data_IF_759652288075
#
_entry.id   IF_759652288075
#
_cell.length_a   1.000
_cell.length_b   1.000
_cell.length_c   1.000
_cell.angle_alpha   90.00
_cell.angle_beta   90.00
_cell.angle_gamma   90.00
#
_symmetry.space_group_name_H-M   'P 1'
#
loop_
_entity.id
_entity.type
_entity.pdbx_description
1 polymer ?
#
# COMPACT_ATOMS: atom_id res chain seq x y z
N UNK A 1 -12.47 0.22 4.70
CA UNK A 1 -11.18 0.68 4.33
C UNK A 1 -10.38 1.65 5.93
N UNK A 2 -11.31 2.02 6.21
CA UNK A 2 -10.53 2.58 7.97
C UNK A 2 -9.83 1.28 8.54
N UNK A 3 -10.70 0.72 8.79
CA UNK A 3 -9.87 -0.64 9.70
C UNK A 3 -8.92 -1.67 9.22
N UNK A 4 -8.48 -1.89 7.71
CA UNK A 4 -8.20 -2.28 7.03
C UNK A 4 -6.52 -1.71 7.09
N UNK A 5 -6.92 -0.18 7.08
CA UNK A 5 -5.98 0.87 6.60
C UNK A 5 -5.10 1.04 7.85
N UNK A 6 -5.59 1.40 9.16
CA UNK A 6 -5.17 1.37 10.24
C UNK A 6 -3.85 -0.01 11.02
N UNK A 7 -3.92 -1.03 10.19
CA UNK A 7 -3.24 -2.31 10.39
C UNK A 7 -1.83 -2.34 9.48
N UNK A 8 -1.86 -1.64 8.34
CA UNK A 8 -1.00 -2.16 7.41
C UNK A 8 0.70 -1.17 8.04
N UNK A 9 1.79 -1.48 8.02
CA UNK A 9 2.73 -1.56 7.85
C UNK A 9 3.65 -0.37 6.92
N UNK A 10 2.81 -0.22 5.58
CA UNK A 10 2.81 -0.24 4.48
C UNK A 10 1.81 -0.13 3.29
N UNK A 11 2.31 0.68 2.67
CA UNK A 11 1.57 0.64 1.24
C UNK A 11 1.59 0.59 -0.11
N UNK A 12 1.09 0.01 -0.84
CA UNK A 12 1.26 0.17 -2.66
C UNK A 12 -0.12 0.85 -3.09
N UNK A 13 0.26 2.32 -3.57
CA UNK A 13 -0.94 3.31 -4.04
C UNK A 13 -0.83 2.89 -5.37
N UNK A 14 -1.93 2.59 -6.42
CA UNK A 14 -1.94 2.14 -7.50
C UNK A 14 -2.66 3.49 -8.11
N UNK A 15 -2.27 3.92 -8.75
CA UNK A 15 -2.64 5.11 -9.88
C UNK A 15 -2.97 4.74 -11.52
N UNK A 16 -3.70 4.61 -12.14
CA UNK A 16 -4.21 4.92 -13.50
C UNK A 16 -3.16 6.14 -14.11
N UNK A 17 -2.22 5.66 -14.78
CA UNK A 17 -1.23 6.89 -15.76
C UNK A 17 -2.20 7.47 -16.94
N UNK A 18 -3.20 7.11 -17.08
CA UNK A 18 -4.17 7.82 -18.32
C UNK A 18 -5.58 8.64 -17.96
N UNK A 19 -4.85 8.45 -16.44
CA UNK A 19 -6.03 9.70 -15.52
C UNK A 19 -5.67 10.30 -14.61
N UNK A 20 -4.55 9.54 -14.32
CA UNK A 20 -3.25 10.35 -13.21
C UNK A 20 -4.43 10.88 -11.58
N UNK A 21 -3.78 11.41 -10.86
CA UNK A 21 -4.30 11.32 -9.27
C UNK A 21 -5.80 11.98 -9.36
N UNK A 22 -6.91 11.29 -9.13
CA UNK A 22 -8.10 11.89 -9.01
C UNK A 22 -8.50 12.11 -7.35
N UNK A 23 -9.88 12.25 -7.35
CA UNK A 23 -10.31 12.73 -5.79
C UNK A 23 -9.85 11.65 -5.09
N UNK A 24 -10.11 10.44 -5.39
CA UNK A 24 -9.87 9.37 -4.69
C UNK A 24 -8.74 8.90 -4.18
N UNK A 25 -7.66 9.25 -4.93
CA UNK A 25 -6.56 9.30 -4.82
C UNK A 25 -6.08 10.25 -3.52
N UNK A 26 -6.45 11.23 -3.46
CA UNK A 26 -6.30 12.01 -2.47
C UNK A 26 -7.02 11.73 -1.07
N UNK A 27 -8.25 11.03 -1.04
CA UNK A 27 -8.61 10.35 0.06
C UNK A 27 -7.99 9.48 0.52
N UNK A 28 -7.36 8.22 -0.52
CA UNK A 28 -6.76 7.02 -0.07
C UNK A 28 -5.55 7.23 0.68
N UNK A 29 -4.46 8.63 -0.09
CA UNK A 29 -3.64 9.06 0.43
C UNK A 29 -3.83 10.05 2.22
N UNK A 30 -4.75 10.59 2.49
CA UNK A 30 -5.27 11.33 3.42
C UNK A 30 -5.62 10.42 4.27
N UNK A 31 -6.26 9.32 4.09
CA UNK A 31 -6.84 8.00 5.09
C UNK A 31 -5.36 7.33 5.52
N UNK A 32 -4.35 7.33 4.86
CA UNK A 32 -3.69 6.77 4.73
C UNK A 32 -2.21 7.01 6.42
N UNK A 33 -2.43 8.62 5.98
CA UNK A 33 -1.80 9.59 6.98
C UNK A 33 -2.75 9.63 8.21
N UNK A 34 -3.87 9.76 8.04
CA UNK A 34 -4.74 9.72 9.18
C UNK A 34 -4.46 8.95 10.20
N UNK A 35 -4.60 7.03 9.61
CA UNK A 35 -4.26 5.97 10.57
C UNK A 35 -3.10 6.07 10.84
N UNK A 36 -1.85 6.75 10.19
CA UNK A 36 -0.72 6.59 10.31
C UNK A 36 0.27 5.44 9.69
N UNK A 37 -0.23 5.56 8.62
CA UNK A 37 0.84 4.45 7.77
C UNK A 37 1.92 4.93 7.06
N UNK A 38 2.87 4.11 7.64
CA UNK A 38 4.17 5.22 7.92
C UNK A 38 4.79 5.09 6.13
N UNK A 39 4.68 4.24 5.75
CA UNK A 39 4.98 3.96 3.90
C UNK A 39 4.46 3.83 2.85
N UNK A 40 4.38 4.50 1.68
CA UNK A 40 3.59 4.30 0.55
C UNK A 40 4.72 4.34 -0.40
N UNK A 41 4.52 3.41 -1.60
CA UNK A 41 5.02 2.58 -2.67
C UNK A 41 3.90 3.33 -3.66
N UNK A 42 4.30 4.04 -5.30
CA UNK A 42 3.35 4.02 -5.93
C UNK A 42 3.15 3.38 -6.85
N UNK A 43 2.64 2.68 -7.46
CA UNK A 43 2.59 1.99 -8.76
C UNK A 43 1.34 2.89 -9.81
N UNK A 44 1.77 3.43 -10.74
CA UNK A 44 1.65 3.65 -11.86
C UNK A 44 1.19 2.91 -13.29
N UNK A 45 0.06 2.45 -13.20
CA UNK A 45 -1.02 1.56 -14.22
C UNK A 45 -1.19 2.02 -15.05
N UNK A 46 -1.28 0.76 -15.75
CA UNK A 46 -2.10 1.12 -17.31
C UNK A 46 -0.90 2.24 -18.40
N UNK A 47 0.20 1.67 -17.62
CA UNK A 47 1.55 2.29 -19.00
C UNK A 47 1.44 2.27 -20.05
N UNK A 48 0.46 0.90 -20.35
CA UNK A 48 0.27 0.12 -21.56
C UNK A 48 -0.27 0.98 -22.86
N UNK A 49 -0.81 1.94 -22.01
CA UNK A 49 -2.64 2.66 -22.68
C UNK A 49 -2.04 4.26 -23.03
N UNK A 50 -0.58 4.56 -22.76
CA UNK A 50 -0.19 5.90 -22.57
C UNK A 50 1.33 6.06 -23.69
N UNK A 51 0.97 6.18 -24.63
CA UNK A 51 1.75 6.46 -25.92
C UNK A 51 3.13 7.01 -25.58
N UNK A 52 2.83 8.31 -24.72
CA UNK A 52 3.72 9.49 -24.40
C UNK A 52 4.18 9.56 -23.34
N UNK A 53 5.86 9.23 -23.24
CA UNK A 53 6.32 9.25 -21.79
C UNK A 53 6.66 10.49 -21.02
N UNK A 54 6.01 11.74 -21.72
CA UNK A 54 6.31 12.78 -20.79
C UNK A 54 4.35 13.55 -20.32
N UNK A 55 3.66 12.73 -20.44
CA UNK A 55 2.35 12.55 -19.99
C UNK A 55 2.75 11.78 -18.33
N UNK A 56 3.46 10.25 -18.65
CA UNK A 56 3.45 9.49 -17.83
C UNK A 56 4.18 10.19 -16.76
N UNK A 57 5.44 10.87 -17.00
CA UNK A 57 5.99 12.16 -16.03
C UNK A 57 5.39 12.96 -15.63
N UNK A 58 4.18 13.49 -16.18
CA UNK A 58 4.17 14.54 -15.67
C UNK A 58 3.04 13.85 -14.34
N UNK A 59 2.00 12.92 -14.88
CA UNK A 59 1.22 12.82 -14.07
C UNK A 59 2.22 11.44 -12.61
N UNK A 60 3.63 11.39 -12.82
CA UNK A 60 4.50 10.82 -11.72
C UNK A 60 4.74 12.35 -10.99
N UNK A 61 4.98 13.50 -11.02
CA UNK A 61 5.02 14.35 -10.85
C UNK A 61 4.15 15.09 -9.37
N UNK A 62 3.15 15.31 -10.19
CA UNK A 62 1.44 15.08 -9.79
C UNK A 62 1.25 14.41 -8.58
N UNK A 63 1.83 13.08 -8.69
CA UNK A 63 1.39 12.27 -7.82
C UNK A 63 2.66 12.36 -6.64
N UNK A 64 3.74 12.66 -6.90
CA UNK A 64 5.09 13.04 -6.23
C UNK A 64 4.25 14.85 -4.94
N UNK A 65 3.63 15.30 -5.86
CA UNK A 65 3.32 17.20 -5.35
C UNK A 65 2.19 16.41 -4.43
N UNK A 66 1.25 15.73 -4.94
CA UNK A 66 0.09 15.37 -4.07
C UNK A 66 0.70 14.67 -2.76
N UNK A 67 1.65 13.96 -2.86
CA UNK A 67 2.30 12.79 -1.29
C UNK A 67 2.60 14.08 -0.61
N UNK A 68 3.45 15.16 -1.30
CA UNK A 68 4.09 16.23 -0.23
C UNK A 68 3.18 17.24 0.46
N UNK A 69 1.97 17.45 0.23
CA UNK A 69 0.71 18.05 0.95
C UNK A 69 0.70 16.86 1.13
N UNK A 70 0.30 15.94 2.00
CA UNK A 70 0.12 15.06 3.34
C UNK A 70 0.85 14.44 3.56
N UNK A 71 1.93 15.74 3.77
CA UNK A 71 3.27 14.99 4.33
C UNK A 71 3.83 13.83 4.34
N UNK A 72 4.01 13.30 3.32
CA UNK A 72 4.37 12.32 2.63
C UNK A 72 6.21 12.28 2.33
N UNK A 73 7.30 11.94 2.32
CA UNK A 73 8.20 12.57 1.18
C UNK A 73 8.27 12.35 0.04
N UNK A 74 6.96 13.08 -1.03
CA UNK A 74 7.18 13.15 -1.94
C UNK A 74 8.20 12.83 -2.91
N UNK A 75 9.35 13.84 -2.76
CA UNK A 75 10.29 13.26 -3.59
C UNK A 75 11.53 11.83 -3.15
N UNK A 76 10.93 11.61 -2.21
CA UNK A 76 11.43 9.98 -1.60
C UNK A 76 11.02 9.08 -1.96
N UNK A 77 9.40 8.87 -2.41
CA UNK A 77 8.63 7.91 -2.46
C UNK A 77 8.99 6.56 -4.07
N UNK A 78 9.39 5.98 -3.79
CA UNK A 78 9.61 5.05 -4.91
C UNK A 78 8.02 4.86 -5.80
N UNK A 79 8.04 5.32 -6.91
CA UNK A 79 7.34 5.25 -7.96
C UNK A 79 7.83 4.48 -9.41
N UNK A 80 7.01 3.29 -9.40
CA UNK A 80 7.35 2.78 -10.63
C UNK A 80 6.29 2.81 -12.12
N UNK A 81 6.40 2.45 -12.94
CA UNK A 81 5.85 2.75 -14.06
C UNK A 81 5.57 1.15 -14.74
N UNK A 82 4.03 0.88 -14.63
CA UNK A 82 3.85 -0.70 -15.40
C UNK A 82 2.14 -0.74 -15.90
N UNK A 83 2.10 -1.70 -16.45
CA UNK A 83 0.72 -2.58 -16.56
C UNK A 83 0.78 -3.94 -15.97
N UNK A 84 -0.44 -3.76 -15.11
CA UNK A 84 -0.38 -4.90 -14.44
C UNK A 84 -1.19 -6.22 -15.25
N UNK A 85 -1.86 -5.67 -16.22
CA UNK A 85 -3.18 -6.68 -17.75
C UNK A 85 -1.56 -7.31 -18.16
N UNK A 86 -0.40 -6.30 -18.83
CA UNK A 86 0.38 -6.81 -19.56
C UNK A 86 1.51 -8.11 -18.78
N UNK A 87 1.72 -7.77 -17.85
CA UNK A 87 2.42 -8.54 -17.01
C UNK A 87 2.07 -9.93 -16.53
N UNK A 88 -0.11 -9.71 -16.48
CA UNK A 88 -0.73 -11.32 -16.22
C UNK A 88 -0.84 -11.22 -17.74
N UNK A 89 -0.62 -11.17 -18.67
CA UNK A 89 -0.20 -11.60 -20.07
C UNK A 89 0.93 -12.30 -20.21
N UNK A 90 2.05 -11.77 -19.74
CA UNK A 90 3.14 -12.79 -19.86
C UNK A 90 4.14 -11.62 -20.71
N UNK A 91 3.65 -10.16 -20.53
CA UNK A 91 5.02 -9.60 -21.11
C UNK A 91 6.32 -9.73 -20.36
N UNK A 92 7.33 -9.83 -20.98
CA UNK A 92 8.28 -9.94 -20.06
C UNK A 92 8.82 -8.18 -19.80
N UNK A 93 8.66 -6.99 -20.45
CA UNK A 93 8.83 -5.56 -20.26
C UNK A 93 8.11 -5.36 -18.40
N UNK A 94 6.83 -5.68 -18.71
CA UNK A 94 6.24 -5.20 -17.72
C UNK A 94 5.80 -6.81 -16.32
N UNK A 95 5.95 -7.58 -16.77
CA UNK A 95 6.76 -8.91 -15.21
C UNK A 95 7.93 -7.93 -14.27
N UNK A 96 9.12 -7.41 -15.74
CA UNK A 96 9.95 -6.70 -15.00
C UNK A 96 9.59 -5.76 -14.32
N UNK A 97 8.97 -4.88 -14.50
CA UNK A 97 8.23 -3.71 -13.29
C UNK A 97 7.53 -4.00 -12.75
N UNK A 98 7.02 -5.02 -12.35
CA UNK A 98 6.26 -5.87 -11.41
C UNK A 98 7.24 -6.35 -10.12
N UNK A 99 8.45 -7.00 -10.80
CA UNK A 99 9.65 -6.97 -10.15
C UNK A 99 10.13 -5.97 -8.98
N UNK A 100 10.45 -4.88 -9.95
CA UNK A 100 11.15 -3.60 -9.23
C UNK A 100 10.22 -2.97 -8.23
N UNK A 101 8.59 -3.27 -8.61
CA UNK A 101 7.72 -2.64 -7.62
C UNK A 101 8.13 -3.37 -6.69
N UNK A 102 8.01 -4.72 -6.18
CA UNK A 102 8.29 -5.92 -5.25
C UNK A 102 9.33 -5.40 -4.44
N UNK A 103 10.64 -5.25 -5.13
CA UNK A 103 11.84 -5.30 -4.81
C UNK A 103 12.16 -3.55 -3.67
N UNK A 104 11.46 -2.63 -4.78
CA UNK A 104 10.97 -1.32 -4.01
C UNK A 104 10.30 -1.39 -2.98
N UNK A 105 9.46 -2.24 -2.54
CA UNK A 105 8.86 -2.47 -1.18
C UNK A 105 9.47 -3.20 -0.21
N UNK A 106 10.49 -4.31 -0.75
CA UNK A 106 11.25 -4.59 0.30
C UNK A 106 12.33 -3.49 0.79
N UNK A 107 12.85 -2.53 -0.18
CA UNK A 107 13.76 -1.57 0.40
C UNK A 107 13.69 -0.61 1.01
N UNK A 108 12.18 -0.06 0.71
CA UNK A 108 11.88 1.21 1.09
C UNK A 108 10.93 0.89 2.19
N UNK A 109 9.92 -0.26 2.40
CA UNK A 109 9.32 -0.17 3.57
C UNK A 109 9.85 -1.28 4.62
N UNK A 110 10.96 -0.92 5.68
CA UNK A 110 11.34 -1.55 6.76
C UNK A 110 10.54 -2.81 7.09
N UNK A 111 11.41 -3.86 7.53
CA UNK A 111 10.46 -4.98 8.06
C UNK A 111 10.06 -4.32 9.93
N UNK A 112 8.76 -4.54 10.01
CA UNK A 112 8.37 -3.58 11.47
C UNK A 112 8.97 -4.78 12.91
N UNK A 113 9.62 -3.91 13.43
CA UNK A 113 9.89 -4.51 14.83
C UNK A 113 8.62 -5.12 15.62
N UNK A 114 8.84 -5.82 16.10
CA UNK A 114 7.90 -6.95 16.52
C UNK A 114 8.21 -6.94 17.78
N UNK A 115 7.36 -6.86 19.08
CA UNK A 115 7.32 -7.04 20.49
C UNK A 115 7.06 -8.80 21.09
N UNK A 116 7.56 -9.23 20.59
CA UNK A 116 7.02 -10.74 21.21
C UNK A 116 7.27 -11.09 22.41
N UNK A 117 8.48 -10.47 22.77
CA UNK A 117 8.32 -10.73 24.66
C UNK A 117 7.71 -9.93 25.60
N UNK A 118 6.52 -9.22 25.15
CA UNK A 118 6.05 -8.08 26.03
C UNK A 118 4.89 -9.34 26.02
N UNK A 119 4.05 -9.15 27.35
CA UNK A 119 2.91 -9.52 27.25
C UNK A 119 1.66 -9.65 25.73
N UNK A 120 1.01 -10.68 25.84
CA UNK A 120 0.35 -10.47 24.48
C UNK A 120 -0.72 -9.82 25.19
N UNK A 121 -1.06 -8.76 23.90
CA UNK A 121 -2.45 -7.87 24.10
C UNK A 121 -2.57 -8.01 22.45
N UNK A 122 -4.00 -7.92 22.07
CA UNK A 122 -4.52 -7.97 20.86
C UNK A 122 -6.10 -7.36 21.11
N UNK A 123 -6.31 -5.52 20.72
CA UNK A 123 -6.85 -5.01 20.22
C UNK A 123 -8.48 -5.86 19.37
N UNK A 124 -9.59 -5.91 20.29
CA UNK A 124 -10.66 -6.38 20.10
C UNK A 124 -11.46 -5.35 18.75
N UNK A 125 -11.41 -6.08 17.50
CA UNK A 125 -12.05 -5.21 16.41
C UNK A 125 -13.67 -5.77 16.24
N UNK A 126 -13.65 -6.89 16.08
CA UNK A 126 -14.97 -7.42 15.83
C UNK A 126 -15.13 -9.09 16.98
N UNK A 127 -16.92 -9.27 17.39
CA UNK A 127 -16.87 -10.30 17.71
C UNK A 127 -18.13 -10.86 17.18
N UNK A 128 -17.81 -12.63 16.96
CA UNK A 128 -18.84 -13.47 16.00
C UNK A 128 -19.06 -14.89 16.85
N UNK A 129 -19.73 -14.93 17.36
CA UNK A 129 -20.71 -16.59 17.18
C UNK A 129 -20.65 -17.48 16.07
N UNK A 130 -19.78 -18.34 16.15
CA UNK A 130 -19.33 -19.60 15.56
C UNK A 130 -20.08 -20.89 15.79
N UNK A 131 -21.05 -21.65 15.12
CA UNK A 131 -21.64 -22.78 15.83
C UNK A 131 -20.58 -23.82 15.85
N UNK A 132 -20.93 -24.24 17.09
CA UNK A 132 -19.61 -25.63 17.40
C UNK A 132 -18.19 -25.05 17.62
N UNK A 133 -17.97 -23.48 18.08
CA UNK A 133 -16.62 -23.33 18.32
C UNK A 133 -17.26 -22.17 19.31
N UNK A 134 -18.35 -21.88 19.40
CA UNK A 134 -18.55 -20.70 20.43
C UNK A 134 -18.13 -18.97 20.51
N UNK A 135 -17.91 -18.28 20.89
CA UNK A 135 -17.69 -16.68 20.58
C UNK A 135 -15.99 -16.71 20.04
N UNK A 136 -15.83 -16.15 18.90
CA UNK A 136 -14.87 -15.69 18.35
C UNK A 136 -14.55 -13.94 18.58
N UNK A 137 -13.36 -13.84 18.83
CA UNK A 137 -13.12 -12.53 18.70
C UNK A 137 -11.76 -12.39 17.75
N UNK A 138 -12.02 -11.18 17.11
CA UNK A 138 -11.12 -11.09 15.76
C UNK A 138 -9.75 -9.41 16.33
N UNK A 139 -9.32 -9.28 15.77
CA UNK A 139 -8.32 -8.39 16.05
C UNK A 139 -6.89 -8.58 15.31
N UNK A 140 -6.03 -7.60 15.62
CA UNK A 140 -4.71 -6.90 15.54
C UNK A 140 -4.07 -7.80 16.68
N UNK A 141 -2.97 -8.57 16.42
CA UNK A 141 -2.03 -8.86 17.53
C UNK A 141 -0.84 -7.78 17.73
N UNK A 142 -1.02 -6.97 19.01
CA UNK A 142 0.00 -5.89 18.94
C UNK A 142 1.47 -5.80 19.59
N UNK A 143 1.41 -6.58 20.56
CA UNK A 143 2.44 -7.24 20.86
C UNK A 143 1.98 -8.76 21.90
N UNK A 144 3.34 -9.23 21.77
CA UNK A 144 3.64 -10.87 22.85
C UNK A 144 3.23 -12.06 21.71
N UNK A 145 2.56 -13.19 22.08
CA UNK A 145 2.59 -14.34 21.49
C UNK A 145 1.33 -14.90 21.54
N UNK A 146 0.73 -15.61 21.24
CA UNK A 146 -0.36 -16.48 21.43
C UNK A 146 -0.08 -17.76 21.65
N UNK A 147 -0.05 -18.55 22.69
CA UNK A 147 0.10 -19.83 22.44
C UNK A 147 -1.17 -20.79 22.48
N UNK A 148 -1.27 -21.65 21.68
CA UNK A 148 -2.32 -22.74 21.66
C UNK A 148 -2.19 -23.28 22.91
#
# INVERSE_FOLDING_TARGET
MITGAAQMDGAILVIAATDGPMAQTREHILLARQVGVPYIVVFLNKCDMVDDDELIALVEKETRELHSEYDFPGGAIPVMRGSALGALEGDAKWMDAIRELMNAVDEYIPTPARNNDLPFLMAVEDVMTISGRGTVATGRVERGELKN
#
